data_IF_620938690142
#
_entry.id   IF_620938690142
#
_cell.length_a   1.000
_cell.length_b   1.000
_cell.length_c   1.000
_cell.angle_alpha   90.00
_cell.angle_beta   90.00
_cell.angle_gamma   90.00
#
_symmetry.space_group_name_H-M   'P 1'
#
loop_
_entity.id
_entity.type
_entity.pdbx_description
1 polymer ?
#
# COMPACT_ATOMS: atom_id res chain seq x y z
N UNK A 1 0.33 -13.78 18.17
CA UNK A 1 0.23 -12.67 17.17
C UNK A 1 0.14 -11.16 17.47
N UNK A 2 0.05 -10.68 18.80
CA UNK A 2 -0.03 -9.38 18.96
C UNK A 2 1.70 -8.66 18.93
N UNK A 3 2.46 -9.78 19.59
CA UNK A 3 3.58 -9.70 19.23
C UNK A 3 4.70 -10.05 18.24
N UNK A 4 3.72 -10.04 17.33
CA UNK A 4 4.11 -10.02 15.54
C UNK A 4 4.73 -8.70 14.87
N UNK A 5 6.08 -8.18 15.25
CA UNK A 5 5.73 -6.61 15.09
C UNK A 5 5.83 -6.67 13.89
N UNK A 6 5.47 -5.57 13.31
CA UNK A 6 5.98 -4.77 11.87
C UNK A 6 7.45 -4.52 11.97
N UNK A 7 8.57 -4.91 10.64
CA UNK A 7 9.68 -4.54 9.95
C UNK A 7 9.77 -3.08 9.45
N UNK A 8 8.80 -2.31 9.11
CA UNK A 8 9.15 -1.03 8.45
C UNK A 8 7.25 -0.65 8.07
N UNK A 9 7.33 0.53 7.72
CA UNK A 9 6.29 0.98 7.95
C UNK A 9 6.26 1.44 5.65
N UNK A 10 5.30 1.43 6.00
CA UNK A 10 4.64 2.19 4.18
C UNK A 10 4.15 3.12 4.24
N UNK A 11 4.57 5.12 3.92
CA UNK A 11 3.99 5.93 3.83
C UNK A 11 3.27 6.26 2.15
N UNK A 12 2.29 6.13 1.80
CA UNK A 12 1.82 6.69 0.37
C UNK A 12 2.09 8.17 0.40
N UNK A 13 3.19 8.39 -0.74
CA UNK A 13 3.28 10.00 -0.62
C UNK A 13 2.31 10.74 -1.27
N UNK A 14 2.47 12.40 -1.84
CA UNK A 14 1.28 12.70 -2.06
C UNK A 14 1.47 12.35 -3.84
N UNK A 15 -0.22 13.07 -4.24
CA UNK A 15 -0.09 12.74 -5.55
C UNK A 15 1.05 13.88 -6.16
N UNK A 16 1.46 13.58 -7.40
CA UNK A 16 2.28 14.10 -8.16
C UNK A 16 1.52 13.96 -9.73
N UNK A 17 2.11 15.58 -10.46
CA UNK A 17 1.82 15.31 -12.06
C UNK A 17 2.30 14.53 -12.93
N UNK A 18 2.20 14.47 -13.65
CA UNK A 18 3.20 13.26 -14.60
C UNK A 18 4.21 13.61 -14.72
N UNK A 19 4.16 14.92 -15.42
CA UNK A 19 5.88 15.76 -15.58
C UNK A 19 6.77 16.19 -14.51
N UNK A 20 6.15 15.68 -12.66
CA UNK A 20 7.26 15.51 -12.28
C UNK A 20 7.64 14.50 -11.76
N UNK A 21 7.27 13.27 -12.06
CA UNK A 21 7.74 12.25 -12.00
C UNK A 21 9.03 11.63 -12.14
N UNK A 22 9.53 11.77 -11.11
CA UNK A 22 11.10 10.78 -10.82
C UNK A 22 11.50 9.46 -11.45
N UNK A 23 12.41 9.75 -11.94
CA UNK A 23 13.10 8.00 -12.50
C UNK A 23 13.22 7.66 -11.52
N UNK A 24 13.76 6.03 -10.96
CA UNK A 24 13.91 5.37 -10.36
C UNK A 24 13.08 5.71 -8.74
N UNK A 25 12.20 6.41 -8.68
CA UNK A 25 11.65 6.70 -8.04
C UNK A 25 9.96 5.60 -7.60
N UNK A 26 9.86 5.71 -6.20
CA UNK A 26 8.46 5.60 -6.00
C UNK A 26 7.29 5.93 -5.67
N UNK A 27 6.74 6.44 -6.19
CA UNK A 27 5.28 8.19 -6.57
C UNK A 27 4.42 7.28 -7.09
N UNK A 28 3.53 8.18 -6.49
CA UNK A 28 2.24 8.36 -6.92
C UNK A 28 1.51 9.43 -8.05
N UNK A 29 0.97 9.14 -8.69
CA UNK A 29 -0.06 9.69 -10.04
C UNK A 29 -1.22 9.34 -9.72
N UNK A 30 -2.17 10.32 -9.67
CA UNK A 30 -3.60 10.54 -10.41
C UNK A 30 -4.00 11.14 -11.82
N UNK A 31 -4.00 9.99 -12.56
CA UNK A 31 -4.66 9.78 -14.24
C UNK A 31 -5.26 9.23 -14.99
N UNK A 32 -5.75 9.74 -16.34
CA UNK A 32 -7.22 9.16 -16.99
C UNK A 32 -6.12 8.59 -17.98
N UNK A 33 -6.95 6.85 -18.04
CA UNK A 33 -6.57 5.78 -18.93
C UNK A 33 -7.03 6.85 -20.76
N UNK A 34 -5.44 6.92 -21.07
CA UNK A 34 -6.44 7.22 -22.81
C UNK A 34 -6.42 6.29 -23.94
N UNK A 35 -6.68 5.16 -23.12
CA UNK A 35 -7.53 4.11 -23.99
C UNK A 35 -7.55 2.81 -23.42
N UNK A 36 -8.20 2.22 -23.79
CA UNK A 36 -8.24 0.44 -23.36
C UNK A 36 -7.08 -0.25 -22.83
N UNK A 37 -7.01 -0.94 -22.25
CA UNK A 37 -5.64 -1.86 -22.06
C UNK A 37 -6.12 -2.80 -22.85
N UNK A 38 -4.63 -2.91 -23.55
CA UNK A 38 -4.09 -4.30 -24.53
C UNK A 38 -3.57 -4.95 -24.04
N UNK A 39 -3.99 -6.92 -24.20
CA UNK A 39 -3.67 -7.57 -23.47
C UNK A 39 -2.83 -8.26 -24.57
N UNK A 40 -1.22 -8.77 -23.92
CA UNK A 40 -0.42 -9.43 -25.26
C UNK A 40 -0.57 -11.07 -24.40
N UNK A 41 0.03 -11.69 -25.25
CA UNK A 41 0.74 -13.14 -25.28
C UNK A 41 1.30 -13.50 -25.84
N UNK A 42 2.67 -13.77 -25.10
CA UNK A 42 4.13 -14.51 -25.78
C UNK A 42 5.11 -15.25 -24.96
N UNK A 43 5.81 -15.80 -25.34
CA UNK A 43 6.89 -16.60 -24.83
C UNK A 43 5.94 -17.25 -23.08
N UNK A 44 5.20 -17.48 -22.90
CA UNK A 44 4.31 -17.73 -22.03
C UNK A 44 4.40 -16.44 -20.89
N UNK A 45 4.63 -15.65 -21.45
CA UNK A 45 4.00 -14.52 -20.62
C UNK A 45 2.65 -13.37 -20.96
N UNK A 46 1.92 -13.36 -19.85
CA UNK A 46 0.80 -12.36 -20.34
C UNK A 46 1.05 -11.32 -19.72
N UNK A 47 0.81 -10.68 -20.54
CA UNK A 47 1.77 -8.96 -20.37
C UNK A 47 0.31 -8.22 -20.68
N UNK A 48 -0.60 -6.66 -19.65
CA UNK A 48 -1.27 -6.00 -20.06
C UNK A 48 -0.30 -4.60 -19.87
N UNK A 49 -0.97 -4.21 -21.16
CA UNK A 49 -0.23 -2.75 -20.94
C UNK A 49 -1.57 -1.99 -21.33
N UNK A 50 -1.38 -0.45 -20.93
CA UNK A 50 -2.52 0.97 -21.27
C UNK A 50 -1.51 2.03 -20.86
N UNK A 51 -1.57 3.19 -21.85
CA UNK A 51 -1.21 4.51 -21.27
C UNK A 51 -2.36 5.29 -20.71
N UNK A 52 -1.74 6.12 -19.63
CA UNK A 52 -2.43 6.88 -18.94
C UNK A 52 -1.73 8.49 -18.40
N UNK A 53 -2.40 9.30 -18.68
CA UNK A 53 -1.90 10.68 -18.61
C UNK A 53 -2.63 11.59 -17.76
N UNK A 54 -2.10 12.84 -17.64
CA UNK A 54 -3.06 13.87 -17.00
C UNK A 54 -2.52 15.11 -18.29
N UNK A 55 -2.79 16.35 -17.46
CA UNK A 55 -2.42 17.81 -18.57
C UNK A 55 -1.45 18.21 -18.70
N UNK A 56 -0.15 17.32 -17.75
CA UNK A 56 0.90 17.52 -17.81
C UNK A 56 1.79 16.77 -18.48
N UNK A 57 0.80 15.64 -18.88
CA UNK A 57 2.35 14.41 -19.50
C UNK A 57 1.53 12.63 -19.66
N UNK A 58 2.03 12.14 -20.27
CA UNK A 58 1.90 10.84 -20.50
C UNK A 58 2.81 9.33 -19.88
N UNK A 59 1.72 8.71 -19.13
CA UNK A 59 2.46 7.65 -18.18
C UNK A 59 2.40 5.95 -19.25
N UNK A 60 3.13 5.19 -19.44
CA UNK A 60 2.75 3.84 -19.38
C UNK A 60 3.21 2.80 -18.63
N UNK A 61 1.86 1.83 -18.96
CA UNK A 61 1.47 0.83 -17.25
C UNK A 61 1.51 -0.39 -17.59
N UNK A 62 2.44 -0.94 -17.28
CA UNK A 62 2.28 -2.25 -16.95
C UNK A 62 2.56 -3.50 -16.42
N UNK A 63 1.25 -4.53 -16.80
CA UNK A 63 1.24 -5.45 -15.43
C UNK A 63 1.51 -6.81 -16.53
N UNK A 64 2.11 -7.86 -15.55
CA UNK A 64 2.53 -8.98 -16.14
C UNK A 64 1.49 -10.26 -15.53
N UNK A 65 0.90 -11.20 -15.37
CA UNK A 65 0.12 -12.08 -15.48
C UNK A 65 -1.43 -11.70 -14.35
N UNK A 66 -1.60 -10.49 -14.52
CA UNK A 66 -2.44 -9.64 -14.72
C UNK A 66 -3.67 -9.52 -15.40
N UNK A 67 -4.59 -10.22 -16.08
CA UNK A 67 -5.32 -10.27 -17.25
C UNK A 67 -6.86 -9.51 -16.71
N UNK A 68 -7.23 -10.18 -15.70
CA UNK A 68 -8.34 -9.26 -14.88
C UNK A 68 -8.42 -8.42 -14.66
N UNK A 69 -7.18 -7.52 -14.43
CA UNK A 69 -6.99 -5.81 -14.53
C UNK A 69 -7.70 -4.96 -15.86
N UNK A 70 -7.84 -6.34 -17.31
CA UNK A 70 -8.05 -5.61 -18.34
C UNK A 70 -9.56 -5.08 -18.39
N UNK A 71 -10.28 -5.64 -17.41
CA UNK A 71 -11.97 -5.59 -17.81
C UNK A 71 -12.43 -4.15 -16.47
N UNK A 72 -11.41 -3.91 -15.85
CA UNK A 72 -11.45 -2.65 -14.99
C UNK A 72 -10.65 -1.04 -15.68
N UNK A 73 -9.60 -1.27 -16.58
CA UNK A 73 -9.05 -0.22 -17.27
C UNK A 73 -9.52 -0.01 -18.67
N UNK A 74 -10.49 1.18 -18.71
CA UNK A 74 -11.38 1.40 -19.66
C UNK A 74 -10.94 2.67 -20.08
N UNK A 75 -10.85 3.00 -21.21
CA UNK A 75 -10.72 4.69 -21.81
C UNK A 75 -11.08 5.58 -20.92
N UNK A 76 -10.80 6.24 -20.39
CA UNK A 76 -11.72 8.03 -19.94
C UNK A 76 -11.65 7.86 -17.96
N UNK A 77 -11.44 5.96 -17.55
CA UNK A 77 -11.76 6.48 -16.34
C UNK A 77 -10.13 6.68 -15.33
N UNK A 78 -10.17 7.44 -14.72
CA UNK A 78 -9.34 7.72 -13.56
C UNK A 78 -8.78 6.86 -12.43
N UNK A 79 -7.57 6.41 -12.31
CA UNK A 79 -7.00 6.05 -11.29
C UNK A 79 -5.87 6.50 -10.59
N UNK A 80 -5.49 6.10 -9.14
CA UNK A 80 -4.46 6.35 -8.50
C UNK A 80 -3.13 5.46 -9.05
N UNK A 81 -2.22 5.47 -9.37
CA UNK A 81 -1.25 4.93 -9.77
C UNK A 81 0.09 4.68 -9.04
N UNK A 82 0.38 3.90 -8.38
CA UNK A 82 1.82 3.90 -7.09
C UNK A 82 2.75 3.09 -7.72
N UNK A 83 3.62 3.23 -7.82
CA UNK A 83 4.98 1.88 -8.13
C UNK A 83 6.28 3.29 -8.55
N UNK A 84 7.27 2.41 -8.59
CA UNK A 84 8.40 2.94 -9.17
C UNK A 84 8.28 2.89 -10.64
N UNK A 85 8.80 4.67 -10.77
CA UNK A 85 9.10 5.29 -12.00
C UNK A 85 10.37 4.63 -12.88
N UNK A 86 10.08 4.20 -14.20
CA UNK A 86 11.11 4.15 -15.22
C UNK A 86 11.22 4.75 -16.17
N UNK A 87 12.37 5.29 -16.91
CA UNK A 87 11.87 6.29 -18.40
C UNK A 87 13.00 4.83 -19.36
N UNK A 88 11.93 5.27 -20.55
CA UNK A 88 12.66 3.79 -21.64
C UNK A 88 12.41 4.61 -22.73
N UNK A 89 13.35 5.13 -23.47
CA UNK A 89 13.04 5.78 -24.56
C UNK A 89 12.58 7.27 -24.46
N UNK A 90 12.64 7.87 -24.13
CA UNK A 90 12.06 9.23 -23.66
C UNK A 90 10.71 9.12 -22.84
N UNK A 91 10.06 7.95 -22.76
CA UNK A 91 8.69 7.87 -21.91
C UNK A 91 8.88 7.40 -20.87
N UNK A 92 7.35 7.93 -19.32
CA UNK A 92 7.72 7.35 -18.65
C UNK A 92 7.16 6.27 -18.32
N UNK A 93 7.10 5.28 -17.46
CA UNK A 93 7.07 3.52 -17.14
C UNK A 93 6.99 3.59 -16.21
N UNK A 94 5.64 2.80 -15.57
CA UNK A 94 5.27 1.94 -14.31
C UNK A 94 5.12 0.52 -14.73
N UNK A 95 5.72 0.03 -13.67
CA UNK A 95 5.65 -1.59 -13.93
C UNK A 95 5.37 -2.40 -12.65
N UNK A 96 4.03 -2.98 -12.83
CA UNK A 96 3.27 -3.94 -11.59
C UNK A 96 2.90 -2.65 -10.79
N UNK A 97 2.62 -1.28 -11.02
CA UNK A 97 2.06 -0.27 -10.47
C UNK A 97 0.54 -0.96 -9.71
N UNK A 98 0.65 -0.86 -8.04
CA UNK A 98 -0.53 -0.78 -7.73
C UNK A 98 -1.99 0.40 -8.11
N UNK A 99 -2.88 -0.24 -8.01
CA UNK A 99 -3.96 0.80 -8.71
C UNK A 99 -5.01 0.87 -7.39
N UNK A 100 -5.20 1.90 -7.18
CA UNK A 100 -6.51 2.32 -5.97
C UNK A 100 -7.21 3.39 -6.89
N UNK A 101 -8.57 3.80 -6.43
CA UNK A 101 -9.19 4.83 -6.41
C UNK A 101 -8.79 5.83 -6.43
N UNK A 102 -9.14 7.58 -5.98
CA UNK A 102 -8.75 8.51 -5.47
C UNK A 102 -8.98 8.63 -4.10
N UNK A 103 -10.19 7.87 -3.98
CA UNK A 103 -11.27 8.11 -2.51
C UNK A 103 -10.21 6.99 -1.99
N UNK A 104 -10.04 5.28 -2.05
CA UNK A 104 -9.33 4.79 -1.43
C UNK A 104 -7.85 5.61 -1.08
N UNK A 105 -7.05 5.74 -2.11
CA UNK A 105 -5.47 6.37 -2.12
C UNK A 105 -5.68 7.60 -1.24
N UNK A 106 -6.53 8.52 -0.88
CA UNK A 106 -6.81 9.95 0.01
C UNK A 106 -6.84 9.57 0.98
N UNK A 107 -7.56 8.19 1.55
CA UNK A 107 -7.67 7.43 3.11
C UNK A 107 -6.16 7.18 4.08
N UNK A 108 -5.27 6.80 2.75
CA UNK A 108 -3.89 5.54 2.84
C UNK A 108 -2.91 6.94 2.75
N UNK A 109 -2.82 8.10 2.11
CA UNK A 109 -1.96 9.19 1.65
C UNK A 109 -1.30 9.43 3.22
N UNK A 110 -0.16 9.55 3.54
CA UNK A 110 0.58 10.42 4.86
C UNK A 110 -0.07 9.13 6.02
N UNK A 111 -1.01 7.92 5.93
CA UNK A 111 -1.23 7.09 7.07
C UNK A 111 -0.02 6.27 7.13
N UNK A 112 0.93 6.18 8.22
CA UNK A 112 2.15 4.37 8.05
C UNK A 112 0.87 3.66 8.06
N UNK A 113 1.39 2.32 6.55
CA UNK A 113 1.20 0.96 6.80
C UNK A 113 1.88 0.14 7.15
N UNK A 114 2.22 -0.91 8.28
CA UNK A 114 2.46 -1.40 9.06
C UNK A 114 3.07 -2.63 7.66
N UNK A 115 4.34 -2.92 7.29
CA UNK A 115 4.69 -3.83 6.97
C UNK A 115 5.64 -5.47 7.57
N UNK A 116 4.08 -6.17 7.53
CA UNK A 116 4.98 -7.51 7.93
C UNK A 116 5.79 -8.49 6.93
N UNK A 117 6.80 -9.23 7.08
CA UNK A 117 7.21 -10.07 7.19
C UNK A 117 6.54 -11.26 6.50
N UNK A 118 6.57 -11.77 5.40
CA UNK A 118 6.33 -13.20 4.88
C UNK A 118 6.26 -14.10 5.60
N UNK A 119 5.31 -15.01 6.60
CA UNK A 119 5.79 -16.05 7.42
C UNK A 119 4.87 -17.29 7.00
N UNK A 120 5.38 -18.72 7.10
CA UNK A 120 4.72 -20.01 7.37
C UNK A 120 3.86 -19.86 6.09
N UNK A 121 4.10 -19.53 4.92
CA UNK A 121 3.39 -19.22 3.44
C UNK A 121 2.24 -18.44 3.91
N UNK A 122 1.88 -17.04 4.79
CA UNK A 122 1.42 -16.01 5.00
C UNK A 122 1.87 -14.95 4.45
N UNK A 123 1.11 -14.06 3.34
CA UNK A 123 1.31 -12.80 3.29
C UNK A 123 1.49 -11.70 4.20
N UNK A 124 2.31 -10.69 4.12
CA UNK A 124 2.59 -9.88 4.84
C UNK A 124 1.12 -8.87 5.11
N UNK A 125 0.12 -9.03 4.07
CA UNK A 125 -1.05 -8.62 4.19
C UNK A 125 -2.05 -9.08 5.28
N UNK A 126 -1.92 -10.45 5.38
CA UNK A 126 -2.86 -11.33 5.38
C UNK A 126 -2.74 -11.66 6.90
N UNK A 127 -1.47 -11.01 7.63
CA UNK A 127 -0.74 -11.25 9.05
C UNK A 127 -1.53 -9.51 9.17
N UNK A 128 -0.93 -8.95 8.79
CA UNK A 128 -1.79 -7.83 9.13
C UNK A 128 -3.20 -7.61 8.92
N UNK A 129 -4.32 -8.20 8.16
CA UNK A 129 -5.86 -8.36 8.65
C UNK A 129 -5.81 -8.89 9.94
N UNK A 130 -5.14 -9.85 10.09
CA UNK A 130 -5.44 -10.63 11.28
C UNK A 130 -5.26 -10.03 12.62
N UNK A 131 -3.35 -8.98 12.76
CA UNK A 131 -3.14 -8.29 14.04
C UNK A 131 -4.42 -7.13 14.14
N UNK A 132 -4.88 -6.72 13.07
CA UNK A 132 -5.86 -6.13 13.23
C UNK A 132 -7.53 -6.16 13.75
N UNK A 133 -7.35 -7.64 12.98
CA UNK A 133 -8.87 -8.40 13.83
C UNK A 133 -8.57 -8.50 15.46
N UNK A 134 -7.13 -8.94 15.67
CA UNK A 134 -7.15 -9.51 17.05
C UNK A 134 -7.37 -7.63 17.63
N UNK A 135 -6.37 -6.98 17.80
CA UNK A 135 -6.47 -5.59 18.07
C UNK A 135 -7.89 -5.00 18.41
N UNK A 136 -8.75 -5.41 17.29
CA UNK A 136 -10.50 -4.61 17.85
C UNK A 136 -11.00 -5.64 18.42
N UNK A 137 -10.74 -6.96 18.72
CA UNK A 137 -11.31 -7.29 19.90
C UNK A 137 -10.88 -7.09 21.23
N UNK A 138 -9.96 -6.40 21.63
CA UNK A 138 -9.48 -6.01 22.60
C UNK A 138 -10.03 -4.49 22.66
N UNK A 139 -10.86 -4.11 21.79
CA UNK A 139 -11.21 -2.22 21.70
C UNK A 139 -11.81 -2.01 22.91
N UNK A 140 -12.72 -3.04 22.98
CA UNK A 140 -13.92 -2.71 24.43
C UNK A 140 -13.64 -3.17 25.55
N UNK A 141 -13.03 -3.78 25.64
CA UNK A 141 -12.24 -4.31 27.05
C UNK A 141 -10.70 -4.71 26.80
N UNK A 142 -9.68 -4.15 27.13
CA UNK A 142 -8.29 -4.38 27.02
C UNK A 142 -7.46 -5.10 28.26
N UNK A 143 -8.57 -5.81 29.43
CA UNK A 143 -8.33 -6.07 30.62
C UNK A 143 -7.58 -7.38 30.74
N UNK A 144 -8.33 -8.34 29.60
CA UNK A 144 -7.19 -9.71 29.13
C UNK A 144 -6.01 -9.72 28.96
N UNK A 145 -5.21 -8.44 28.16
CA UNK A 145 -4.12 -8.17 27.86
C UNK A 145 -3.21 -7.65 29.43
N UNK A 146 -3.68 -7.40 30.19
CA UNK A 146 -2.72 -7.14 31.26
C UNK A 146 -2.09 -8.43 31.90
N UNK A 147 -2.33 -9.74 31.92
CA UNK A 147 -1.48 -10.45 31.80
C UNK A 147 -0.82 -10.98 31.39
N UNK A 148 -0.39 -9.80 30.25
CA UNK A 148 0.90 -10.05 29.42
C UNK A 148 1.20 -8.83 29.96
N UNK A 149 1.45 -7.68 30.42
CA UNK A 149 1.91 -6.65 30.65
C UNK A 149 3.33 -7.01 31.53
N UNK A 150 3.88 -6.98 31.19
CA UNK A 150 5.55 -7.56 31.93
C UNK A 150 5.85 -6.14 32.74
N UNK A 151 5.47 -4.81 32.17
CA UNK A 151 5.80 -3.42 32.71
C UNK A 151 4.95 -3.29 34.06
N UNK A 152 5.57 -3.20 35.52
CA UNK A 152 5.37 -2.43 36.32
C UNK A 152 4.76 -1.14 36.74
N UNK A 153 3.54 -1.27 37.16
CA UNK A 153 3.05 0.36 37.01
C UNK A 153 3.56 1.40 37.68
N UNK A 154 4.48 1.22 38.51
CA UNK A 154 5.45 1.65 38.93
C UNK A 154 6.08 2.93 38.25
N UNK A 155 6.97 1.90 37.59
CA UNK A 155 7.66 2.30 36.39
C UNK A 155 6.85 2.56 34.98
N UNK A 156 5.82 2.57 35.26
CA UNK A 156 4.80 3.07 33.91
C UNK A 156 4.51 4.44 34.23
N UNK A 157 3.90 4.69 35.18
CA UNK A 157 3.79 5.70 36.10
C UNK A 157 4.82 6.88 35.94
N UNK A 158 6.34 6.62 36.44
CA UNK A 158 7.37 7.15 36.80
C UNK A 158 7.90 7.57 35.32
N UNK A 159 7.36 7.07 34.24
CA UNK A 159 7.71 7.03 32.91
C UNK A 159 7.40 7.85 31.72
N UNK A 160 5.71 7.86 32.44
CA UNK A 160 4.75 8.17 31.18
C UNK A 160 4.43 7.15 30.54
N UNK A 161 4.41 5.79 30.69
CA UNK A 161 4.24 4.74 29.55
C UNK A 161 3.12 4.56 29.18
N UNK A 162 2.63 4.49 27.93
CA UNK A 162 1.15 3.37 27.59
C UNK A 162 0.71 2.34 27.87
N UNK A 163 -0.46 1.84 28.00
CA UNK A 163 -0.41 0.84 28.59
C UNK A 163 -0.18 -0.12 27.42
N UNK A 164 -0.15 -2.08 27.89
CA UNK A 164 -0.03 -2.48 26.71
C UNK A 164 -0.72 -2.25 25.35
N UNK A 165 -1.89 -2.27 25.61
CA UNK A 165 -3.27 -2.17 24.32
C UNK A 165 -2.38 -0.69 23.86
N UNK A 166 -2.40 -0.11 24.20
CA UNK A 166 -1.97 1.21 23.15
C UNK A 166 -0.85 1.40 22.77
N UNK A 167 0.10 0.94 23.39
CA UNK A 167 1.53 0.27 22.67
C UNK A 167 1.64 -0.53 21.84
N UNK A 168 0.42 -1.64 21.87
CA UNK A 168 0.19 -2.67 20.43
C UNK A 168 -0.52 -1.65 19.59
N UNK A 169 -1.53 -1.44 19.89
CA UNK A 169 -2.34 -0.66 18.67
C UNK A 169 -1.40 0.90 17.77
N UNK A 170 -0.59 1.66 18.67
CA UNK A 170 0.32 2.50 17.87
C UNK A 170 1.03 1.84 17.20
N UNK A 171 1.48 0.49 17.38
CA UNK A 171 3.10 0.19 16.72
C UNK A 171 1.98 -0.46 15.03
N UNK A 172 0.73 -1.42 15.73
CA UNK A 172 -0.03 -2.07 14.32
C UNK A 172 -0.84 -1.45 13.52
N UNK A 173 -1.71 -0.08 14.06
CA UNK A 173 -2.17 0.77 13.89
C UNK A 173 -2.16 2.19 14.05
N UNK A 174 -0.61 2.47 13.46
CA UNK A 174 -0.61 4.10 13.69
C UNK A 174 -1.16 5.34 13.20
#
# INVERSE_FOLDING_TARGET
>A
LLFYFPTDYLLYPPLRAVSELREGETEAVYASLLGDARLFRGNGLVTLTVSAGDLSGRLFLRWFHSPFLKKRLRAGEGFVFYGRVSRFRGRLFMEQPKLFSREEYKKMQGVPEPVYPKSAGLSGQTIRKAVRAALLSFSEDPSPLRAFDFVPETLRRRRDLPGLYESLSAVHCP
#
